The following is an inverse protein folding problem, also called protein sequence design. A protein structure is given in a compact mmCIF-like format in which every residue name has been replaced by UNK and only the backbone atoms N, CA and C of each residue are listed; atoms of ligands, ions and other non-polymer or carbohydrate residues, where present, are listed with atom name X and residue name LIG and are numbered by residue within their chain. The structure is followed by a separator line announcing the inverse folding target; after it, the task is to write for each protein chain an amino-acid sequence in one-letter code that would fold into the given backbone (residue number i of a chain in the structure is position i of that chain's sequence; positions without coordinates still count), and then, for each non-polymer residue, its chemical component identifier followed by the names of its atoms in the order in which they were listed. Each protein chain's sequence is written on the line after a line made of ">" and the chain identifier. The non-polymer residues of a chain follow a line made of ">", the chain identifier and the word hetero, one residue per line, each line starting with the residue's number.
data_IF_761770161091
#
_entry.id   IF_761770161091
#
_cell.length_a   1.000
_cell.length_b   1.000
_cell.length_c   1.000
_cell.angle_alpha   90.00
_cell.angle_beta   90.00
_cell.angle_gamma   90.00
#
_symmetry.space_group_name_H-M   'P 1'
#
loop_
_entity.id
_entity.type
_entity.pdbx_description
1 polymer ?
#
# COMPACT_ATOMS: atom_id res chain seq x y z
N UNK A 1 -18.65 21.18 -12.04
CA UNK A 1 -18.23 19.57 -12.98
C UNK A 1 -18.30 18.50 -12.30
N UNK A 2 -18.17 17.62 -11.22
CA UNK A 2 -18.71 16.63 -10.41
C UNK A 2 -20.02 15.98 -11.23
N UNK A 3 -20.61 16.91 -10.77
CA UNK A 3 -22.48 16.48 -11.07
C UNK A 3 -22.59 16.77 -12.57
N UNK A 4 -21.99 17.22 -13.37
CA UNK A 4 -21.97 16.52 -14.93
C UNK A 4 -21.85 15.36 -15.62
N UNK A 5 -20.61 15.03 -14.64
CA UNK A 5 -20.13 13.57 -14.66
C UNK A 5 -20.61 12.47 -14.17
N UNK A 6 -21.26 12.90 -12.51
CA UNK A 6 -21.86 11.68 -11.79
C UNK A 6 -23.25 12.23 -11.46
N UNK A 7 -24.23 12.70 -12.07
CA UNK A 7 -25.20 12.90 -11.85
C UNK A 7 -25.89 11.98 -11.21
N UNK A 8 -26.29 10.91 -11.24
CA UNK A 8 -26.86 9.48 -10.44
C UNK A 8 -26.50 9.39 -9.23
N UNK A 9 -24.71 9.96 -9.03
CA UNK A 9 -24.13 10.11 -7.22
C UNK A 9 -24.65 11.11 -6.48
N UNK A 10 -25.04 11.94 -7.59
CA UNK A 10 -25.77 13.44 -6.94
C UNK A 10 -26.85 12.74 -6.56
N UNK A 11 -27.64 11.85 -7.46
CA UNK A 11 -29.23 11.93 -7.03
C UNK A 11 -29.14 10.89 -5.89
N UNK A 12 -28.05 9.62 -5.64
CA UNK A 12 -27.93 9.29 -4.30
C UNK A 12 -28.06 9.60 -3.33
N UNK A 13 -27.01 10.75 -3.13
CA UNK A 13 -26.24 11.57 -1.99
C UNK A 13 -27.40 12.42 -1.39
N UNK A 14 -28.11 13.24 -2.62
CA UNK A 14 -28.91 14.72 -2.05
C UNK A 14 -30.69 14.04 -2.26
N UNK A 15 -31.49 14.47 -1.00
CA UNK A 15 -32.62 14.90 -1.43
C UNK A 15 -32.71 16.48 -1.18
N UNK A 16 -34.45 16.95 -2.00
CA UNK A 16 -34.50 18.08 -1.91
C UNK A 16 -35.00 18.21 -0.27
N UNK A 17 -34.30 19.22 0.47
CA UNK A 17 -35.32 20.18 1.16
C UNK A 17 -36.24 21.07 1.55
N UNK A 18 -36.30 22.43 0.27
CA UNK A 18 -37.12 23.42 0.18
C UNK A 18 -36.73 23.82 -1.28
N UNK A 19 -37.27 24.31 -2.15
CA UNK A 19 -36.60 24.92 -3.14
C UNK A 19 -35.11 25.86 -3.05
N UNK A 20 -34.17 25.55 -4.15
CA UNK A 20 -33.12 25.52 -3.73
C UNK A 20 -31.86 25.15 -2.76
N UNK A 21 -32.64 24.41 -1.43
CA UNK A 21 -31.64 23.66 -0.88
C UNK A 21 -31.75 22.08 -0.92
N UNK A 22 -30.59 21.29 -0.55
CA UNK A 22 -29.96 20.17 -0.53
C UNK A 22 -29.71 19.62 0.63
N UNK A 23 -30.30 18.41 0.82
CA UNK A 23 -29.67 17.35 2.43
C UNK A 23 -29.09 16.36 2.36
N UNK A 24 -28.25 15.96 2.74
CA UNK A 24 -28.03 14.74 2.34
C UNK A 24 -28.69 13.20 2.52
N UNK A 25 -28.43 12.29 2.42
CA UNK A 25 -29.65 11.05 2.13
C UNK A 25 -28.95 9.81 3.35
N UNK A 26 -27.82 10.17 3.39
CA UNK A 26 -26.54 9.43 3.97
C UNK A 26 -26.01 9.90 4.96
N UNK A 27 -25.15 9.26 6.18
CA UNK A 27 -24.63 9.49 7.22
C UNK A 27 -23.49 9.72 6.72
N UNK A 28 -22.29 10.73 6.86
CA UNK A 28 -21.32 11.32 6.66
C UNK A 28 -20.33 9.64 6.87
N UNK A 29 -20.42 8.47 7.40
CA UNK A 29 -19.11 7.49 7.03
C UNK A 29 -19.99 7.17 6.16
N UNK A 30 -21.03 6.69 5.39
CA UNK A 30 -21.68 6.31 4.11
C UNK A 30 -21.44 7.11 2.60
N UNK A 31 -21.06 8.20 2.99
CA UNK A 31 -20.90 8.99 1.61
C UNK A 31 -19.82 8.30 0.94
N UNK A 32 -18.63 8.14 1.42
CA UNK A 32 -17.36 7.62 0.53
C UNK A 32 -17.76 5.98 0.14
N UNK A 33 -18.12 5.38 0.85
CA UNK A 33 -18.54 4.18 -0.11
C UNK A 33 -19.51 3.81 -0.48
N UNK A 34 -20.58 4.92 -0.71
CA UNK A 34 -21.54 4.88 -1.74
C UNK A 34 -21.19 5.89 -3.01
N UNK A 35 -20.31 6.83 -3.00
CA UNK A 35 -19.37 7.29 -4.30
C UNK A 35 -18.76 6.07 -4.60
N UNK A 36 -18.05 5.45 -4.28
CA UNK A 36 -17.25 4.63 -4.56
C UNK A 36 -17.89 3.67 -5.14
N UNK A 37 -18.48 2.82 -4.56
CA UNK A 37 -19.59 1.58 -4.85
C UNK A 37 -20.41 2.08 -6.32
N UNK A 38 -21.13 3.46 -6.66
CA UNK A 38 -21.48 3.92 -7.37
C UNK A 38 -21.13 3.36 -8.62
N UNK A 39 -22.07 2.94 -10.03
CA UNK A 39 -21.89 2.25 -11.09
C UNK A 39 -21.23 3.84 -12.05
N UNK A 40 -22.00 5.02 -11.89
CA UNK A 40 -21.08 6.00 -12.64
C UNK A 40 -20.14 6.40 -12.11
N UNK A 41 -19.17 6.09 -10.88
CA UNK A 41 -18.00 5.85 -10.61
C UNK A 41 -16.87 5.16 -11.03
N UNK A 42 -17.10 3.64 -11.11
CA UNK A 42 -16.93 2.69 -11.92
C UNK A 42 -16.68 3.34 -13.10
N UNK A 43 -17.67 3.43 -14.07
CA UNK A 43 -17.52 3.63 -15.26
C UNK A 43 -16.91 4.86 -15.72
N UNK A 44 -16.55 5.85 -14.64
CA UNK A 44 -15.69 6.71 -15.16
C UNK A 44 -14.07 6.44 -14.55
N UNK A 45 -13.83 5.67 -13.86
CA UNK A 45 -12.62 5.04 -13.52
C UNK A 45 -11.98 4.47 -14.71
N UNK A 46 -13.00 3.52 -15.27
CA UNK A 46 -12.95 2.46 -16.41
C UNK A 46 -12.87 3.32 -18.12
N UNK A 47 -13.30 4.47 -18.02
CA UNK A 47 -13.22 5.33 -19.20
C UNK A 47 -11.87 6.18 -18.81
N UNK A 48 -10.81 6.23 -17.75
CA UNK A 48 -10.03 6.77 -17.53
C UNK A 48 -8.97 6.23 -18.01
N UNK A 49 -9.02 4.55 -17.40
CA UNK A 49 -8.44 3.29 -17.89
C UNK A 49 -8.17 3.13 -19.17
N UNK A 50 -9.28 3.30 -19.72
CA UNK A 50 -9.39 3.28 -21.44
C UNK A 50 -8.55 3.89 -22.06
N UNK A 51 -8.15 5.20 -21.48
CA UNK A 51 -7.57 6.18 -22.39
C UNK A 51 -6.22 6.21 -21.92
N UNK A 52 -5.99 5.61 -20.73
CA UNK A 52 -4.52 5.12 -20.57
C UNK A 52 -4.04 4.23 -21.24
N UNK A 53 -4.77 3.28 -21.44
CA UNK A 53 -4.54 1.91 -22.66
C UNK A 53 -4.24 2.30 -23.62
N UNK A 54 -5.13 3.64 -24.16
CA UNK A 54 -5.04 3.83 -25.89
C UNK A 54 -3.57 4.74 -26.00
N UNK A 55 -3.32 5.33 -25.21
CA UNK A 55 -2.06 5.99 -24.75
C UNK A 55 -1.24 5.18 -24.80
N UNK A 56 -1.09 4.29 -24.00
CA UNK A 56 0.08 3.25 -23.81
C UNK A 56 0.26 2.43 -25.49
N UNK A 57 -1.03 2.01 -26.09
CA UNK A 57 -1.22 1.19 -27.28
C UNK A 57 -0.45 2.29 -28.41
N UNK A 58 -0.90 3.94 -28.44
CA UNK A 58 0.15 4.31 -29.26
C UNK A 58 1.27 4.69 -29.15
N UNK A 59 1.84 4.90 -28.08
CA UNK A 59 3.50 4.87 -27.57
C UNK A 59 4.49 3.51 -27.98
N UNK A 60 3.06 2.81 -27.73
CA UNK A 60 3.34 1.26 -27.57
C UNK A 60 5.33 0.97 -28.53
N UNK A 61 4.98 1.12 -30.09
CA UNK A 61 6.07 0.63 -30.88
C UNK A 61 7.24 1.80 -31.08
N UNK A 62 6.78 3.32 -30.25
CA UNK A 62 7.75 4.08 -30.38
C UNK A 62 9.07 3.76 -28.90
N UNK A 63 8.08 2.99 -28.01
CA UNK A 63 9.20 2.44 -26.70
C UNK A 63 9.69 1.47 -27.41
N UNK A 64 9.43 0.37 -27.96
CA UNK A 64 9.91 -0.76 -28.27
C UNK A 64 10.82 -0.85 -29.51
N UNK A 65 10.59 0.37 -30.14
CA UNK A 65 11.47 1.51 -31.23
C UNK A 65 13.07 1.34 -30.80
N UNK A 66 12.48 1.94 -29.46
CA UNK A 66 14.21 2.90 -28.81
C UNK A 66 15.16 2.15 -28.44
N UNK A 67 16.19 2.38 -28.52
CA UNK A 67 17.51 1.65 -28.50
C UNK A 67 19.07 2.15 -28.60
N UNK A 68 19.72 1.02 -28.90
CA UNK A 68 21.10 1.53 -28.76
C UNK A 68 21.30 3.38 -29.91
N UNK A 69 22.20 4.29 -29.37
CA UNK A 69 22.03 5.29 -30.08
C UNK A 69 20.54 6.52 -30.09
N UNK A 70 19.30 6.02 -29.35
CA UNK A 70 18.19 6.87 -29.04
C UNK A 70 18.47 8.22 -27.95
N UNK A 71 17.83 8.59 -28.43
CA UNK A 71 17.82 9.94 -28.22
C UNK A 71 16.82 10.38 -26.94
N UNK A 72 17.27 9.80 -25.51
CA UNK A 72 15.86 9.85 -24.37
C UNK A 72 15.40 11.30 -24.27
N UNK A 73 15.86 12.60 -24.85
CA UNK A 73 14.97 13.67 -24.38
C UNK A 73 14.12 13.73 -25.32
N UNK A 74 14.31 13.34 -26.61
CA UNK A 74 13.63 13.29 -27.69
C UNK A 74 12.22 12.35 -27.24
N UNK A 75 12.73 11.21 -26.59
CA UNK A 75 11.66 10.37 -26.48
C UNK A 75 10.68 10.92 -25.47
N UNK A 76 11.17 11.14 -24.36
CA UNK A 76 10.01 11.41 -23.12
C UNK A 76 9.38 12.69 -23.37
N UNK A 77 9.69 13.81 -24.71
CA UNK A 77 8.75 15.19 -25.09
C UNK A 77 7.68 14.45 -25.44
N UNK A 78 7.79 13.66 -27.04
CA UNK A 78 7.02 12.85 -27.71
C UNK A 78 5.93 12.25 -26.77
N UNK A 79 6.25 11.43 -25.54
CA UNK A 79 5.32 10.27 -25.03
C UNK A 79 4.56 11.57 -24.02
N UNK A 80 5.08 11.97 -23.72
CA UNK A 80 4.36 13.11 -22.09
C UNK A 80 3.47 14.30 -22.97
N UNK A 81 3.76 15.06 -24.59
CA UNK A 81 3.17 15.49 -25.05
C UNK A 81 1.93 14.61 -25.71
N UNK A 82 2.10 13.28 -26.07
CA UNK A 82 1.27 12.26 -26.42
C UNK A 82 0.10 12.05 -25.37
N UNK A 83 0.67 11.99 -23.88
CA UNK A 83 -0.31 11.64 -22.65
C UNK A 83 -1.38 12.41 -22.11
N UNK A 84 -0.45 14.04 -22.30
CA UNK A 84 -1.40 15.30 -22.15
C UNK A 84 -2.44 15.56 -23.26
N UNK A 85 -1.97 15.59 -24.46
CA UNK A 85 -3.02 15.33 -25.78
C UNK A 85 -4.18 14.41 -25.06
N UNK A 86 -3.74 13.32 -25.14
CA UNK A 86 -5.18 12.15 -24.82
C UNK A 86 -6.07 12.48 -23.18
N UNK A 87 -5.23 12.87 -22.37
CA UNK A 87 -5.89 13.47 -20.86
C UNK A 87 -6.47 14.83 -21.20
N UNK A 88 -6.32 15.64 -21.94
CA UNK A 88 -6.87 17.02 -22.12
C UNK A 88 -8.21 17.17 -22.13
N UNK A 89 -9.23 16.70 -22.67
CA UNK A 89 -10.56 16.21 -22.48
C UNK A 89 -11.04 15.64 -21.40
N UNK A 90 -10.09 14.91 -20.71
CA UNK A 90 -10.30 13.83 -19.34
C UNK A 90 -11.54 14.76 -18.29
N UNK A 91 -12.70 13.91 -17.97
CA UNK A 91 -13.63 14.90 -17.04
C UNK A 91 -13.20 14.52 -15.95
N UNK A 92 -12.71 16.01 -15.23
CA UNK A 92 -12.52 15.82 -13.71
C UNK A 92 -10.70 15.14 -13.10
N UNK A 93 -10.24 14.98 -14.55
CA UNK A 93 -8.72 14.86 -14.56
C UNK A 93 -8.17 15.97 -15.10
N UNK A 94 -7.27 16.56 -14.32
CA UNK A 94 -5.98 17.43 -14.51
C UNK A 94 -5.44 16.79 -15.70
N UNK A 95 -4.88 16.89 -16.72
CA UNK A 95 -4.03 16.56 -17.43
C UNK A 95 -2.55 16.87 -17.68
N UNK A 96 -2.39 18.03 -16.13
CA UNK A 96 -1.18 18.42 -16.21
C UNK A 96 -0.14 18.06 -14.75
N UNK A 97 -1.19 17.17 -14.11
CA UNK A 97 -1.15 16.59 -12.97
C UNK A 97 -1.03 15.14 -13.17
N UNK A 98 -1.34 14.54 -14.37
CA UNK A 98 -1.00 13.55 -15.24
C UNK A 98 0.01 13.42 -15.47
N UNK A 99 0.58 14.77 -16.95
CA UNK A 99 1.28 14.76 -17.50
C UNK A 99 2.69 14.78 -16.15
N UNK A 100 2.26 15.49 -14.90
CA UNK A 100 3.46 15.97 -14.21
C UNK A 100 3.94 14.31 -13.16
N UNK A 101 2.95 13.67 -12.85
CA UNK A 101 3.49 12.44 -12.26
C UNK A 101 4.44 11.74 -13.45
N UNK A 102 3.92 11.50 -14.47
CA UNK A 102 4.79 10.88 -15.99
C UNK A 102 6.33 11.35 -15.78
N UNK A 103 6.55 13.21 -15.26
CA UNK A 103 7.76 13.79 -15.51
C UNK A 103 8.50 13.26 -14.28
N UNK A 104 8.14 13.19 -13.09
CA UNK A 104 8.35 12.99 -11.63
C UNK A 104 9.18 11.55 -12.00
N UNK A 105 8.55 10.48 -12.72
CA UNK A 105 8.66 9.23 -12.44
C UNK A 105 9.94 9.59 -13.76
N UNK A 106 9.77 10.51 -14.85
CA UNK A 106 10.99 10.41 -15.69
C UNK A 106 12.51 10.60 -14.65
N UNK A 107 11.90 11.47 -14.16
CA UNK A 107 13.57 12.34 -13.38
C UNK A 107 14.05 11.17 -12.46
N UNK A 108 13.11 9.85 -12.13
CA UNK A 108 13.43 9.40 -10.55
C UNK A 108 13.89 8.04 -11.18
N UNK A 109 13.85 7.37 -12.17
CA UNK A 109 14.01 5.89 -12.50
C UNK A 109 13.69 5.87 -13.94
N UNK A 110 12.71 6.47 -14.64
CA UNK A 110 12.59 6.03 -16.19
C UNK A 110 13.66 7.07 -17.39
N UNK A 111 14.17 7.84 -16.68
CA UNK A 111 15.09 8.38 -17.47
C UNK A 111 17.22 8.00 -17.48
N UNK A 112 16.67 7.39 -16.32
CA UNK A 112 18.24 6.52 -15.99
C UNK A 112 18.56 5.03 -17.37
N UNK A 113 17.28 4.77 -16.92
CA UNK A 113 16.72 3.34 -18.25
C UNK A 113 17.02 3.91 -19.52
N UNK A 114 16.44 4.93 -19.75
CA UNK A 114 16.09 5.08 -21.15
C UNK A 114 18.08 5.66 -21.13
N UNK A 115 18.99 5.96 -20.42
CA UNK A 115 20.22 6.40 -20.66
C UNK A 115 20.95 5.09 -21.18
N UNK A 116 20.73 4.38 -20.50
CA UNK A 116 21.19 2.68 -19.78
C UNK A 116 20.80 2.12 -21.36
N UNK A 117 19.50 2.19 -22.20
CA UNK A 117 19.10 1.68 -23.28
C UNK A 117 20.00 2.43 -24.50
N UNK A 118 20.21 3.43 -24.35
CA UNK A 118 20.80 4.42 -25.69
C UNK A 118 21.60 4.04 -25.86
N UNK A 119 22.95 3.94 -24.50
CA UNK A 119 24.57 3.43 -23.99
C UNK A 119 24.25 1.82 -25.09
N UNK A 120 24.28 1.21 -24.37
CA UNK A 120 23.87 -0.14 -24.55
C UNK A 120 23.45 -1.03 -25.27
N UNK A 121 22.28 -0.79 -25.55
CA UNK A 121 20.58 -1.34 -26.16
C UNK A 121 20.19 -2.24 -25.13
N UNK A 122 19.04 -2.89 -25.46
CA UNK A 122 18.26 -3.96 -24.77
C UNK A 122 19.15 -5.38 -24.14
N UNK A 123 20.22 -4.73 -23.33
CA UNK A 123 20.93 -5.52 -22.48
C UNK A 123 20.84 -5.58 -21.12
N UNK A 124 20.34 -6.36 -20.35
CA UNK A 124 20.46 -6.24 -19.06
C UNK A 124 22.26 -7.40 -18.59
N UNK A 125 23.33 -6.21 -17.44
CA UNK A 125 24.39 -7.06 -16.80
C UNK A 125 23.74 -6.86 -14.92
N UNK A 126 23.99 -8.01 -14.71
CA UNK A 126 24.30 -8.22 -13.09
C UNK A 126 25.62 -7.52 -13.01
N UNK A 127 25.52 -6.70 -12.08
CA UNK A 127 26.98 -6.18 -10.88
C UNK A 127 27.05 -6.78 -9.23
N UNK A 128 27.90 -6.93 -8.91
CA UNK A 128 28.52 -7.06 -7.73
C UNK A 128 28.60 -6.28 -6.86
N UNK A 129 27.30 -6.11 -5.66
CA UNK A 129 28.17 -4.97 -4.72
C UNK A 129 28.84 -5.36 -3.75
N UNK A 130 29.90 -4.70 -3.91
CA UNK A 130 31.21 -5.09 -3.14
C UNK A 130 31.21 -3.79 -1.91
N UNK A 131 30.87 -3.26 -0.45
CA UNK A 131 31.09 -2.77 0.57
C UNK A 131 32.39 -2.88 1.04
N UNK A 132 33.20 -1.52 1.59
CA UNK A 132 33.79 -1.81 2.32
C UNK A 132 33.75 -1.41 3.87
N UNK A 133 33.74 -2.26 4.79
CA UNK A 133 33.29 -2.35 6.03
C UNK A 133 34.46 -1.33 6.53
N UNK A 134 33.96 -0.78 7.63
CA UNK A 134 34.23 0.35 8.67
C UNK A 134 36.10 -0.20 9.22
N UNK A 135 36.33 -1.27 8.81
CA UNK A 135 37.96 -1.60 9.17
C UNK A 135 38.54 -2.06 7.63
N UNK A 136 38.23 -1.61 6.85
CA UNK A 136 38.75 -1.63 5.33
C UNK A 136 38.38 -2.61 4.43
N UNK A 137 37.89 -3.99 5.43
CA UNK A 137 37.45 -5.04 4.48
C UNK A 137 36.37 -5.44 3.39
N UNK A 138 36.67 -5.22 2.10
CA UNK A 138 35.71 -5.83 0.99
C UNK A 138 34.26 -7.08 1.48
N UNK A 139 33.41 -6.58 1.53
CA UNK A 139 32.38 -7.38 1.51
C UNK A 139 31.21 -7.79 0.35
N UNK A 140 30.99 -8.48 -0.07
CA UNK A 140 30.29 -8.89 -0.72
C UNK A 140 28.39 -8.88 0.03
N UNK A 141 27.56 -8.10 -0.92
CA UNK A 141 26.56 -7.61 -0.55
C UNK A 141 25.36 -8.52 -1.34
N UNK A 142 25.71 -9.21 -2.74
CA UNK A 142 24.69 -9.47 -3.19
C UNK A 142 25.18 -8.72 -4.64
N UNK A 143 24.01 -8.94 -5.16
CA UNK A 143 23.93 -7.99 -6.49
C UNK A 143 22.86 -7.23 -7.35
N UNK A 144 22.91 -6.73 -8.47
CA UNK A 144 22.24 -5.96 -8.93
C UNK A 144 22.17 -6.10 -10.30
N UNK A 145 20.71 -5.31 -10.92
CA UNK A 145 20.34 -5.10 -12.25
C UNK A 145 20.29 -4.10 -12.16
N UNK A 146 20.86 -2.44 -12.66
CA UNK A 146 19.99 -1.37 -12.80
C UNK A 146 18.83 -1.55 -13.87
N UNK A 147 18.81 -1.33 -14.58
CA UNK A 147 17.40 -1.32 -16.17
C UNK A 147 16.73 -2.41 -15.46
N UNK A 148 16.52 -4.17 -14.78
CA UNK A 148 15.69 -4.64 -14.35
C UNK A 148 16.21 -5.08 -12.91
N UNK A 149 15.74 -4.60 -11.61
CA UNK A 149 15.68 -4.86 -10.61
C UNK A 149 15.17 -6.37 -10.33
N UNK A 150 15.67 -7.13 -9.31
CA UNK A 150 15.22 -8.37 -9.20
C UNK A 150 13.63 -8.73 -8.67
N UNK A 151 13.25 -7.57 -8.06
CA UNK A 151 11.85 -7.75 -7.86
C UNK A 151 10.90 -8.04 -9.25
N UNK A 152 11.27 -7.57 -10.16
CA UNK A 152 10.12 -7.84 -11.56
C UNK A 152 11.04 -9.16 -12.12
N UNK A 153 11.82 -10.03 -12.08
CA UNK A 153 12.27 -11.15 -12.26
C UNK A 153 11.62 -11.88 -11.01
N UNK A 154 11.58 -11.61 -10.08
CA UNK A 154 10.59 -13.09 -8.76
C UNK A 154 9.40 -12.50 -9.50
N UNK A 155 8.65 -11.53 -9.08
CA UNK A 155 6.94 -11.61 -10.15
C UNK A 155 6.75 -12.23 -10.98
N UNK A 156 7.67 -11.96 -12.37
CA UNK A 156 7.43 -12.52 -13.59
C UNK A 156 7.81 -13.81 -13.76
N UNK A 157 8.46 -14.50 -13.13
CA UNK A 157 9.07 -15.74 -12.99
C UNK A 157 9.40 -16.66 -12.31
N UNK A 158 9.52 -16.15 -10.93
CA UNK A 158 9.39 -17.08 -9.47
C UNK A 158 8.45 -16.76 -8.82
N UNK A 159 6.90 -16.33 -9.22
CA UNK A 159 5.96 -15.86 -8.27
C UNK A 159 5.34 -16.91 -7.36
N UNK A 160 5.72 -18.75 -7.70
CA UNK A 160 5.37 -19.64 -7.00
C UNK A 160 6.62 -19.60 -5.87
N UNK A 161 8.00 -19.39 -6.23
CA UNK A 161 8.77 -19.60 -5.26
C UNK A 161 8.58 -18.30 -4.25
N UNK A 162 8.27 -17.13 -4.24
CA UNK A 162 8.08 -16.12 -3.25
C UNK A 162 6.73 -16.63 -2.78
N UNK A 163 5.58 -17.14 -3.30
CA UNK A 163 4.60 -17.05 -2.62
C UNK A 163 4.38 -18.36 -1.66
N UNK A 164 5.46 -19.59 -1.57
CA UNK A 164 5.92 -20.54 -1.45
C UNK A 164 6.84 -19.81 0.08
N UNK A 165 7.58 -18.98 0.08
CA UNK A 165 8.23 -18.23 1.09
C UNK A 165 6.86 -17.13 1.70
N UNK A 166 6.35 -16.40 1.09
CA UNK A 166 5.25 -15.34 1.94
C UNK A 166 4.47 -16.76 2.98
N UNK A 167 3.93 -17.84 2.27
CA UNK A 167 3.51 -19.09 3.29
C UNK A 167 4.09 -18.92 4.07
N UNK A 168 5.12 -19.86 4.86
CA UNK A 168 5.91 -20.06 4.99
C UNK A 168 6.47 -18.85 6.68
N UNK A 169 6.43 -17.54 6.22
CA UNK A 169 6.66 -16.50 7.35
C UNK A 169 5.44 -16.14 7.68
N UNK A 170 4.29 -16.55 6.62
CA UNK A 170 2.86 -16.22 7.74
C UNK A 170 2.77 -17.27 8.58
N UNK A 171 3.16 -18.57 8.41
CA UNK A 171 3.19 -19.66 9.02
C UNK A 171 4.12 -19.76 10.52
N UNK A 172 4.92 -18.74 10.33
CA UNK A 172 6.15 -18.54 11.34
C UNK A 172 5.91 -17.05 12.33
N UNK A 173 5.08 -16.24 11.91
CA UNK A 173 3.86 -15.12 12.40
C UNK A 173 3.28 -15.90 13.10
N UNK A 174 1.95 -16.91 12.67
CA UNK A 174 1.35 -17.67 13.42
C UNK A 174 1.88 -18.54 14.93
N UNK A 175 2.78 -18.71 14.43
CA UNK A 175 3.60 -20.23 15.49
C UNK A 175 4.42 -18.94 16.27
N UNK A 176 4.91 -18.04 16.04
CA UNK A 176 5.61 -17.21 16.80
C UNK A 176 4.31 -16.25 17.90
N UNK A 177 2.76 -15.93 17.70
CA UNK A 177 1.82 -15.66 18.23
C UNK A 177 1.44 -16.13 19.26
N UNK A 178 1.60 -17.96 18.51
CA UNK A 178 0.93 -18.98 19.64
C UNK A 178 1.70 -19.40 20.65
N UNK A 179 3.05 -18.67 20.27
CA UNK A 179 4.12 -18.94 21.49
C UNK A 179 4.04 -18.09 22.66
N UNK A 180 3.76 -16.65 22.34
CA UNK A 180 3.53 -15.65 22.90
C UNK A 180 2.12 -15.68 23.91
N UNK A 181 1.37 -16.11 23.14
CA UNK A 181 -0.38 -16.84 24.10
C UNK A 181 0.01 -17.14 24.53
N UNK A 182 0.95 -18.42 24.77
CA UNK A 182 1.19 -19.24 25.73
C UNK A 182 1.45 -18.78 26.77
N UNK A 183 2.88 -18.15 26.66
CA UNK A 183 3.62 -17.34 27.65
C UNK A 183 3.24 -16.26 28.17
N UNK A 184 1.87 -15.21 27.91
CA UNK A 184 0.63 -14.85 28.07
C UNK A 184 -0.12 -15.38 29.41
N UNK A 185 -0.79 -16.75 29.11
CA UNK A 185 -1.60 -16.94 29.45
C UNK A 185 -0.83 -17.87 30.77
N UNK A 186 -0.18 -18.49 30.38
CA UNK A 186 1.11 -19.16 31.58
C UNK A 186 1.72 -18.24 32.70
N UNK A 187 1.48 -16.78 32.24
CA UNK A 187 2.32 -16.13 33.25
C UNK A 187 2.09 -15.32 34.62
N UNK A 188 0.63 -15.91 35.20
CA UNK A 188 -0.15 -15.50 36.23
C UNK A 188 0.74 -16.14 37.27
N UNK A 189 0.79 -15.97 38.72
CA UNK A 189 1.22 -15.99 39.85
C UNK A 189 1.13 -17.79 39.90
N UNK A 190 0.02 -18.57 39.63
CA UNK A 190 -0.54 -20.06 39.46
C UNK A 190 0.15 -20.60 38.30
N UNK A 191 0.93 -19.75 37.18
CA UNK A 191 0.98 -20.26 35.82
C UNK A 191 2.39 -20.75 35.92
N UNK A 192 2.74 -21.59 34.78
CA UNK A 192 4.19 -22.47 34.38
C UNK A 192 5.66 -21.77 33.94
N UNK A 193 4.81 -20.69 33.57
CA UNK A 193 5.72 -19.22 33.41
C UNK A 193 6.31 -18.03 34.60
N UNK A 194 5.40 -17.95 35.42
CA UNK A 194 5.06 -16.91 36.49
C UNK A 194 6.75 -16.99 37.50
N UNK A 195 7.83 -17.98 37.25
CA UNK A 195 8.89 -17.80 38.07
C UNK A 195 9.99 -17.61 36.94
N UNK A 196 9.87 -17.45 35.85
CA UNK A 196 10.81 -16.81 34.72
C UNK A 196 11.46 -15.53 34.65
N UNK A 197 12.39 -15.47 34.95
CA UNK A 197 13.34 -14.27 34.81
C UNK A 197 13.32 -13.84 33.07
N UNK A 198 13.60 -14.87 32.43
CA UNK A 198 13.45 -15.16 31.11
C UNK A 198 13.25 -16.37 30.23
N UNK A 199 12.40 -16.52 29.81
CA UNK A 199 11.86 -18.14 28.91
C UNK A 199 12.47 -18.19 28.41
N UNK A 200 13.41 -19.33 28.76
CA UNK A 200 14.32 -19.77 27.68
C UNK A 200 14.89 -20.96 26.92
N UNK A 201 14.75 -21.74 26.07
CA UNK A 201 14.63 -22.98 26.07
C UNK A 201 15.81 -23.88 26.97
N UNK A 202 16.82 -23.20 27.17
CA UNK A 202 17.65 -24.39 28.34
C UNK A 202 16.96 -23.93 29.54
N UNK A 203 16.36 -22.98 29.83
CA UNK A 203 15.53 -23.28 31.42
C UNK A 203 14.34 -23.92 31.05
N UNK A 204 13.73 -23.94 30.17
CA UNK A 204 12.81 -24.98 29.86
C UNK A 204 13.43 -26.32 29.87
N UNK A 205 14.01 -26.74 29.33
CA UNK A 205 14.71 -28.02 29.33
C UNK A 205 15.52 -28.94 30.44
N UNK A 206 15.91 -27.60 31.50
CA UNK A 206 16.13 -27.82 32.76
C UNK A 206 15.09 -28.21 33.63
N UNK A 207 14.02 -27.67 33.67
CA UNK A 207 12.72 -27.99 34.11
C UNK A 207 12.17 -28.68 33.83
N UNK A 208 11.54 -29.48 32.58
CA UNK A 208 11.60 -30.41 32.15
C UNK A 208 12.06 -31.92 32.74
N UNK A 209 13.53 -31.42 33.19
CA UNK A 209 13.98 -32.56 33.72
C UNK A 209 14.14 -32.75 35.34
N UNK A 210 13.74 -31.33 36.18
CA UNK A 210 13.43 -31.90 37.40
C UNK A 210 12.16 -32.43 37.69
N UNK A 211 11.11 -31.93 36.76
CA UNK A 211 9.83 -33.07 37.27
C UNK A 211 9.79 -34.29 36.96
N UNK A 212 10.77 -34.61 35.73
CA UNK A 212 11.15 -36.16 35.44
C UNK A 212 9.52 -36.98 35.02
N UNK A 213 9.38 -37.62 36.06
CA UNK A 213 8.12 -38.73 36.02
C UNK A 213 7.66 -38.63 37.32
N UNK A 214 7.06 -37.29 37.66
CA UNK A 214 6.46 -36.95 38.42
C UNK A 214 4.73 -36.58 38.39
N UNK A 215 3.59 -36.92 38.83
CA UNK A 215 2.88 -37.72 38.45
C UNK A 215 1.91 -36.32 38.28
N UNK A 216 2.21 -35.39 39.99
CA UNK A 216 1.74 -33.68 39.80
C UNK A 216 2.23 -32.67 39.12
N UNK A 217 3.41 -33.18 38.35
CA UNK A 217 3.48 -32.17 37.10
C UNK A 217 3.37 -32.22 35.90
N UNK A 218 2.24 -33.79 35.58
CA UNK A 218 2.18 -33.84 34.21
C UNK A 218 1.41 -32.73 33.36
N UNK A 219 0.37 -32.08 33.58
CA UNK A 219 0.50 -30.89 33.45
C UNK A 219 1.07 -29.68 32.97
N UNK A 220 2.16 -29.08 33.69
CA UNK A 220 3.31 -28.40 33.16
C UNK A 220 4.18 -28.70 32.68
N UNK A 221 4.47 -29.87 32.52
CA UNK A 221 5.09 -30.73 31.63
C UNK A 221 4.79 -30.94 30.08
N UNK A 222 3.58 -30.86 30.00
CA UNK A 222 2.54 -30.73 29.04
C UNK A 222 2.95 -29.44 28.36
N UNK A 223 2.67 -28.38 29.10
CA UNK A 223 3.10 -26.99 28.49
C UNK A 223 4.29 -26.96 27.90
N UNK A 224 5.39 -27.19 29.00
CA UNK A 224 6.67 -26.73 28.85
C UNK A 224 7.13 -27.65 27.44
N UNK A 225 6.37 -28.95 27.40
CA UNK A 225 6.81 -29.16 26.02
C UNK A 225 6.27 -28.86 24.26
N UNK A 226 4.89 -28.53 24.81
CA UNK A 226 4.40 -27.60 23.51
C UNK A 226 5.19 -26.48 23.34
N UNK A 227 5.63 -25.52 24.40
CA UNK A 227 5.99 -24.75 24.34
C UNK A 227 7.45 -24.65 23.27
N UNK A 228 8.39 -25.48 24.39
CA UNK A 228 9.75 -25.98 23.29
C UNK A 228 9.33 -26.94 21.83
N UNK A 229 8.20 -27.18 21.72
CA UNK A 229 7.56 -27.36 20.04
C UNK A 229 7.86 -26.87 19.44
N UNK A 230 6.97 -25.43 19.71
CA UNK A 230 6.71 -24.17 19.07
C UNK A 230 8.16 -24.02 18.61
N UNK A 231 8.93 -23.72 20.15
CA UNK A 231 10.40 -22.82 19.65
C UNK A 231 10.92 -23.49 18.86
N UNK A 232 11.07 -25.08 18.40
CA UNK A 232 11.62 -26.40 17.49
C UNK A 232 11.02 -26.10 16.20
N UNK A 233 9.81 -25.62 16.03
CA UNK A 233 9.13 -25.23 14.68
C UNK A 233 9.58 -24.17 14.20
N UNK A 234 9.23 -22.95 15.17
CA UNK A 234 9.60 -21.28 14.48
C UNK A 234 11.41 -21.19 14.13
N UNK A 235 12.59 -22.60 15.06
CA UNK A 235 13.54 -22.28 14.52
C UNK A 235 13.90 -22.60 13.21
N UNK A 236 13.24 -23.76 12.93
CA UNK A 236 13.37 -24.86 11.30
C UNK A 236 12.43 -24.09 10.13
N UNK A 237 11.27 -23.39 10.70
CA UNK A 237 11.30 -22.13 9.72
C UNK A 237 11.69 -20.75 9.50
N UNK A 238 12.30 -20.62 10.48
CA UNK A 238 13.25 -19.54 9.93
C UNK A 238 14.72 -20.09 9.03
N UNK A 239 15.08 -21.20 9.12
CA UNK A 239 16.15 -22.05 8.59
C UNK A 239 14.97 -21.70 7.13
N UNK A 240 14.36 -22.58 7.05
CA UNK A 240 13.45 -23.10 5.31
C UNK A 240 13.65 -21.25 4.86
N UNK A 241 13.24 -20.75 5.61
CA UNK A 241 12.91 -19.25 4.77
C UNK A 241 14.13 -18.74 4.39
N UNK A 242 14.86 -18.47 5.02
CA UNK A 242 16.56 -18.40 5.02
C UNK A 242 17.17 -19.23 3.54
N UNK A 243 16.84 -19.89 4.01
CA UNK A 243 17.26 -20.96 2.43
C UNK A 243 16.15 -21.03 1.08
N UNK A 244 15.37 -21.00 1.52
CA UNK A 244 14.41 -20.55 0.58
C UNK A 244 14.54 -19.15 0.12
N UNK A 245 14.99 -18.13 0.36
CA UNK A 245 15.41 -16.69 -0.03
C UNK A 245 16.36 -17.40 -0.52
N UNK A 246 17.10 -17.69 -0.61
CA UNK A 246 18.63 -17.90 -0.78
C UNK A 246 18.85 -18.76 -2.80
N UNK A 247 18.10 -19.45 -2.51
CA UNK A 247 17.31 -20.35 -3.49
C UNK A 247 16.48 -19.30 -4.85
N UNK A 248 15.64 -18.31 -4.07
CA UNK A 248 15.25 -17.59 -4.64
C UNK A 248 15.62 -16.69 -5.35
N UNK A 249 16.99 -16.19 -5.02
CA UNK A 249 18.15 -15.05 -5.00
C UNK A 249 18.88 -15.49 -6.23
N UNK A 250 19.76 -17.09 -5.91
CA UNK A 250 20.01 -17.78 -7.44
C UNK A 250 19.29 -17.66 -8.61
N UNK A 251 18.09 -18.56 -7.98
CA UNK A 251 17.09 -18.42 -9.51
C UNK A 251 17.25 -17.37 -10.22
N UNK A 252 16.74 -16.14 -9.22
CA UNK A 252 16.74 -14.90 -10.30
C UNK A 252 18.08 -14.29 -10.76
N UNK A 253 19.31 -14.38 -9.99
CA UNK A 253 20.42 -13.98 -10.85
C UNK A 253 20.23 -15.11 -12.22
N UNK A 254 20.36 -16.71 -11.72
CA UNK A 254 20.34 -17.54 -13.52
C UNK A 254 19.84 -17.23 -14.36
N UNK A 255 18.36 -16.35 -14.01
CA UNK A 255 17.45 -15.82 -15.10
C UNK A 255 17.73 -14.51 -15.95
N UNK A 256 18.61 -14.04 -15.55
CA UNK A 256 18.93 -12.73 -16.38
C UNK A 256 20.01 -12.79 -17.60
N UNK A 257 21.21 -13.93 -17.37
CA UNK A 257 21.26 -14.26 -18.89
C UNK A 257 20.38 -15.12 -20.40
N UNK A 258 19.43 -15.34 -19.65
CA UNK A 258 18.22 -16.02 -20.77
C UNK A 258 17.67 -15.46 -21.16
N UNK A 259 17.75 -14.11 -20.49
CA UNK A 259 16.39 -13.03 -20.89
C UNK A 259 17.30 -13.00 -22.85
N UNK A 260 15.66 -12.80 -23.49
CA UNK A 260 15.48 -12.48 -24.66
C UNK A 260 15.30 -10.83 -24.65
N UNK A 261 15.80 -10.16 -25.65
CA UNK A 261 15.64 -8.80 -25.93
C UNK A 261 14.13 -8.16 -25.80
N UNK A 262 12.84 -9.53 -26.19
CA UNK A 262 11.29 -9.02 -26.26
C UNK A 262 11.24 -9.18 -24.57
N UNK A 263 11.54 -10.42 -23.66
CA UNK A 263 11.40 -10.07 -22.35
C UNK A 263 11.72 -9.02 -21.80
N UNK A 264 13.22 -8.87 -22.31
CA UNK A 264 13.79 -7.32 -21.56
C UNK A 264 12.52 -6.24 -21.58
N UNK A 265 12.25 -6.03 -23.08
CA UNK A 265 11.41 -4.89 -23.02
C UNK A 265 10.17 -4.65 -22.87
N UNK A 266 9.52 -6.65 -22.99
CA UNK A 266 8.39 -6.36 -21.85
C UNK A 266 8.46 -6.23 -20.26
N UNK A 267 9.42 -6.59 -20.04
CA UNK A 267 9.70 -6.60 -17.99
C UNK A 267 9.95 -4.81 -18.13
N UNK A 268 11.01 -4.12 -18.62
CA UNK A 268 11.18 -2.63 -18.88
C UNK A 268 9.59 -2.03 -19.27
N UNK A 269 9.44 -1.91 -20.30
CA UNK A 269 8.36 -1.27 -20.61
C UNK A 269 7.12 -1.52 -19.83
N UNK A 270 6.55 -2.98 -19.85
CA UNK A 270 5.05 -3.38 -19.58
C UNK A 270 5.27 -3.39 -18.12
N UNK A 271 6.10 -4.02 -17.56
CA UNK A 271 5.97 -4.47 -15.96
C UNK A 271 6.97 -3.40 -14.75
N UNK A 272 7.56 -2.21 -16.07
CA UNK A 272 8.09 -1.12 -14.52
C UNK A 272 7.86 -0.16 -14.87
N UNK A 273 7.57 0.48 -16.14
CA UNK A 273 7.29 1.82 -16.55
C UNK A 273 5.85 1.80 -16.46
N UNK A 274 5.14 0.89 -17.40
CA UNK A 274 3.52 1.34 -17.55
C UNK A 274 2.82 0.83 -16.30
N UNK A 275 3.24 -0.16 -15.19
CA UNK A 275 2.62 -0.64 -14.57
C UNK A 275 2.77 0.47 -13.32
N UNK A 276 3.74 1.29 -12.89
CA UNK A 276 4.20 2.69 -12.38
C UNK A 276 3.16 3.84 -12.82
N UNK A 277 3.15 3.83 -14.13
CA UNK A 277 2.20 4.85 -14.83
C UNK A 277 0.95 4.78 -14.29
N UNK A 278 0.68 3.37 -14.89
CA UNK A 278 -1.24 3.21 -14.49
C UNK A 278 -1.89 3.17 -13.10
N UNK A 279 -0.74 3.21 -11.93
CA UNK A 279 -1.24 2.68 -10.25
C UNK A 279 -1.12 4.46 -10.31
N UNK A 280 -0.16 5.47 -10.93
CA UNK A 280 -0.58 6.97 -10.55
C UNK A 280 -1.57 7.38 -11.10
N UNK A 281 -2.09 6.83 -12.28
CA UNK A 281 -3.18 7.44 -12.72
C UNK A 281 -4.51 7.17 -11.93
N UNK A 282 -4.36 5.13 -11.33
CA UNK A 282 -5.38 5.30 -10.83
C UNK A 282 -5.28 6.27 -9.12
N UNK A 283 -4.48 6.53 -8.89
CA UNK A 283 -4.12 7.07 -7.83
C UNK A 283 -4.82 8.59 -7.79
N UNK A 284 -4.34 9.33 -9.16
CA UNK A 284 -5.46 10.41 -9.53
C UNK A 284 -6.82 10.41 -9.48
N UNK A 285 -7.27 8.91 -9.97
CA UNK A 285 -8.67 8.51 -9.59
C UNK A 285 -9.41 8.39 -8.56
N UNK A 286 -8.61 7.95 -7.66
CA UNK A 286 -8.91 7.95 -5.77
C UNK A 286 -8.69 9.34 -5.54
N UNK A 287 -7.66 10.22 -5.78
CA UNK A 287 -7.58 11.41 -5.36
C UNK A 287 -8.96 12.24 -5.69
N UNK A 288 -9.38 11.82 -7.09
CA UNK A 288 -11.25 12.77 -7.18
C UNK A 288 -12.21 12.26 -6.49
N UNK A 289 -12.60 10.95 -5.87
CA UNK A 289 -13.18 10.77 -5.03
C UNK A 289 -12.95 11.44 -3.45
N UNK A 290 -11.31 11.51 -3.09
CA UNK A 290 -11.10 11.86 -1.79
C UNK A 290 -11.50 13.33 -1.52
N UNK A 291 -10.91 13.77 -2.72
CA UNK A 291 -11.18 15.24 -2.73
C UNK A 291 -12.87 15.34 -2.59
N UNK A 292 -13.72 14.98 -3.44
CA UNK A 292 -15.45 14.66 -3.81
C UNK A 292 -15.97 14.64 -1.96
N UNK A 293 -15.50 13.53 -1.67
CA UNK A 293 -15.81 13.20 0.05
C UNK A 293 -15.34 14.28 1.30
N UNK A 294 -14.35 14.45 0.93
CA UNK A 294 -13.69 15.69 1.97
C UNK A 294 -14.62 17.20 1.98
N UNK A 295 -14.92 17.67 0.30
CA UNK A 295 -15.87 19.08 0.13
C UNK A 295 -17.19 18.50 0.44
N UNK A 296 -17.96 17.33 0.42
CA UNK A 296 -19.16 16.95 1.15
C UNK A 296 -19.13 17.13 2.60
N UNK A 297 -18.33 16.55 2.98
CA UNK A 297 -17.91 16.69 4.45
C UNK A 297 -18.07 17.71 5.27
N UNK A 298 -16.68 18.71 4.63
CA UNK A 298 -16.71 20.10 5.39
C UNK A 298 -18.11 20.97 5.28
N UNK A 299 -19.28 20.18 3.68
CA UNK A 299 -20.60 21.20 3.69
C UNK A 299 -21.53 20.62 4.60
N UNK A 300 -21.58 19.30 4.89
CA UNK A 300 -21.95 18.68 5.95
C UNK A 300 -22.03 18.83 7.33
N UNK A 301 -20.57 19.30 7.61
CA UNK A 301 -20.44 19.57 9.20
C UNK A 301 -20.70 21.11 9.50
N UNK A 302 -20.52 21.68 8.62
CA UNK A 302 -21.05 23.62 8.45
C UNK A 302 -22.19 23.57 8.29
N UNK A 303 -23.52 22.70 7.27
CA UNK A 303 -24.34 22.71 7.06
C UNK A 303 -25.52 22.08 8.36
N UNK A 304 -24.98 21.01 9.32
CA UNK A 304 -25.27 20.30 10.21
C UNK A 304 -26.55 21.04 11.13
N UNK A 305 -25.94 22.25 11.87
CA UNK A 305 -26.71 22.81 12.43
C UNK A 305 -26.97 24.43 11.58
N UNK A 306 -27.94 24.72 11.26
CA UNK A 306 -28.72 26.08 10.86
C UNK A 306 -28.60 27.18 11.67
N UNK A 307 -27.91 28.20 11.10
CA UNK A 307 -27.71 29.36 11.98
C UNK A 307 -29.11 29.62 12.50
N UNK A 308 -30.34 29.33 11.96
CA UNK A 308 -31.48 30.10 13.46
C UNK A 308 -31.83 29.07 14.12
N UNK A 309 -31.36 27.44 14.23
CA UNK A 309 -31.56 26.87 14.96
C UNK A 309 -30.51 27.02 16.27
N UNK A 310 -29.33 27.63 15.91
CA UNK A 310 -28.34 28.27 17.06
C UNK A 310 -28.73 29.34 17.59
N UNK A 311 -29.70 30.26 16.95
CA UNK A 311 -29.78 31.43 17.10
C UNK A 311 -30.89 31.15 18.29
N UNK A 312 -31.67 30.00 18.08
CA UNK A 312 -32.82 29.57 18.67
C UNK A 312 -32.54 29.05 20.25
N UNK A 313 -31.48 28.19 19.93
CA UNK A 313 -30.75 27.71 20.82
C UNK A 313 -29.88 28.69 21.87
N UNK A 314 -29.49 29.95 21.40
CA UNK A 314 -28.92 30.97 21.96
C UNK A 314 -29.36 31.76 23.09
N UNK A 315 -30.98 32.13 22.36
CA UNK A 315 -31.96 32.63 22.45
C UNK A 315 -32.79 31.66 24.15
N UNK A 316 -32.75 30.65 23.63
CA UNK A 316 -33.46 29.61 24.71
C UNK A 316 -32.44 29.10 25.69
N UNK A 317 -31.27 29.75 25.54
CA UNK A 317 -30.07 28.95 27.09
C UNK A 317 -29.49 30.65 27.43
N UNK A 318 -29.79 31.74 27.08
CA UNK A 318 -29.77 33.03 27.34
C UNK A 318 -31.02 33.45 28.44
N UNK A 319 -32.29 33.12 28.26
CA UNK A 319 -33.79 33.19 28.93
C UNK A 319 -32.90 32.15 30.08
N UNK A 320 -32.71 31.35 30.39
CA UNK A 320 -32.61 30.48 31.27
C UNK A 320 -31.07 31.07 32.39
N UNK A 321 -30.06 31.38 31.73
CA UNK A 321 -29.16 32.18 32.13
C UNK A 321 -29.90 33.43 32.88
N UNK A 322 -30.46 34.19 32.29
CA UNK A 322 -31.10 35.64 32.62
C UNK A 322 -32.09 35.17 34.19
N UNK A 323 -33.20 34.23 33.63
CA UNK A 323 -33.81 33.29 35.01
C UNK A 323 -32.79 33.13 36.01
N UNK A 324 -31.57 32.12 36.09
CA UNK A 324 -30.64 31.88 37.12
C UNK A 324 -30.27 33.11 37.77
N UNK A 325 -29.68 34.13 36.89
CA UNK A 325 -29.07 35.62 37.63
C UNK A 325 -30.11 36.21 38.27
N UNK A 326 -31.43 36.41 38.24
CA UNK A 326 -32.74 36.67 38.80
C UNK A 326 -33.00 36.12 39.77
N UNK A 327 -32.79 35.09 40.06
CA UNK A 327 -32.79 34.40 41.34
C UNK A 327 -31.41 34.47 42.14
N UNK A 328 -30.57 34.94 41.94
CA UNK A 328 -29.08 35.37 42.36
C UNK A 328 -29.25 36.43 42.85
N UNK A 329 -30.02 37.26 42.60
CA UNK A 329 -30.24 38.85 42.79
C UNK A 329 -29.43 39.86 42.34
N UNK A 330 -29.12 39.47 41.11
CA UNK A 330 -28.70 40.13 39.48
C UNK A 330 -30.27 41.12 39.04
N UNK A 331 -29.91 42.92 39.15
CA UNK A 331 -31.31 43.19 38.91
C UNK A 331 -30.14 44.15 37.62
N UNK A 332 -30.34 43.94 36.22
CA UNK A 332 -29.98 45.28 35.33
C UNK A 332 -31.26 46.08 34.57
N UNK A 333 -30.95 47.27 34.78
CA UNK A 333 -31.64 48.42 34.11
C UNK A 333 -31.24 48.62 32.82
#
# INVERSE_FOLDING_TARGET
>A
PYWQVLPGVRATLFATLRPGYLRLTLPLPEVKPAILNHPEFTAFNAQASERFEHWRQAVGPQLTGFGKGGHPKALIESIAEALLATFRNAPLLDAYDIYQHLMDYWAEIMQDDAYLIAADGWVVRTTRIVETDKKGKARDRGWTCELIPKPLIVARYLAKEQAAIDALQADLDAAQASQTELEEEEAGDDGVFAGYDSITALAVKERIREIGSDADGADELALLRQWLGLGTRIAAMKKQIRDAEAALDALAYQKYPSLTTAEIQSLVIVDKWMSTLAATVQGELDRVSQTLTGRLRELAERYATPLPQLTDEVAALAARVEEHLKRMGAAWT
#
